data_IF_790111803791
#
_entry.id   IF_790111803791
#
_cell.length_a   1.000
_cell.length_b   1.000
_cell.length_c   1.000
_cell.angle_alpha   90.00
_cell.angle_beta   90.00
_cell.angle_gamma   90.00
#
_symmetry.space_group_name_H-M   'P 1'
#
loop_
_entity.id
_entity.type
_entity.pdbx_description
1 polymer ?
#
# COMPACT_ATOMS: atom_id res chain seq x y z
N UNK A 1 20.22 -8.73 -60.59
CA UNK A 1 20.12 -7.92 -59.40
C UNK A 1 18.95 -7.61 -58.67
N UNK A 2 18.67 -8.13 -57.87
CA UNK A 2 17.09 -8.13 -56.84
C UNK A 2 17.16 -7.72 -55.69
N UNK A 3 16.70 -7.24 -55.11
CA UNK A 3 17.01 -6.87 -53.75
C UNK A 3 16.34 -7.75 -53.11
N UNK A 4 16.95 -8.14 -52.01
CA UNK A 4 16.64 -8.36 -50.69
C UNK A 4 15.38 -7.75 -50.05
N UNK A 5 13.89 -7.97 -50.49
CA UNK A 5 12.87 -7.53 -49.53
C UNK A 5 13.59 -7.97 -48.21
N UNK A 6 13.48 -7.06 -46.95
CA UNK A 6 13.21 -6.80 -45.63
C UNK A 6 12.03 -7.79 -45.26
N UNK A 7 12.54 -8.84 -44.65
CA UNK A 7 11.53 -9.65 -43.93
C UNK A 7 11.42 -8.45 -42.49
N UNK A 8 10.11 -8.12 -42.75
CA UNK A 8 9.69 -6.79 -41.25
C UNK A 8 9.84 -8.05 -40.27
N UNK A 9 10.73 -7.91 -39.41
CA UNK A 9 11.33 -8.23 -38.40
C UNK A 9 9.95 -7.91 -37.34
N UNK A 10 9.10 -9.17 -36.95
CA UNK A 10 7.58 -8.65 -35.77
C UNK A 10 8.35 -7.75 -34.58
N UNK A 11 8.24 -7.00 -34.65
CA UNK A 11 8.52 -6.15 -33.26
C UNK A 11 8.21 -6.30 -32.02
N UNK A 12 7.19 -7.57 -31.29
CA UNK A 12 6.90 -8.50 -30.79
C UNK A 12 7.85 -9.26 -30.43
N UNK A 13 8.42 -9.74 -31.25
CA UNK A 13 10.00 -10.56 -31.24
C UNK A 13 10.68 -10.25 -30.16
N UNK A 14 11.35 -9.04 -30.22
CA UNK A 14 12.40 -8.41 -29.97
C UNK A 14 11.93 -7.73 -28.23
N UNK A 15 10.26 -7.63 -28.28
CA UNK A 15 10.51 -7.19 -26.53
C UNK A 15 10.09 -8.70 -25.98
N UNK A 16 10.11 -9.64 -26.27
CA UNK A 16 9.69 -11.37 -25.37
C UNK A 16 10.83 -10.95 -24.16
N UNK A 17 10.72 -11.25 -23.80
CA UNK A 17 11.47 -11.53 -22.22
C UNK A 17 12.75 -12.67 -23.03
N UNK A 18 13.59 -12.88 -23.06
CA UNK A 18 14.61 -13.78 -23.33
C UNK A 18 15.74 -13.88 -22.29
N UNK A 19 15.33 -15.70 -21.60
CA UNK A 19 16.50 -15.92 -20.27
C UNK A 19 17.89 -15.41 -20.75
N UNK A 20 18.23 -15.63 -21.96
CA UNK A 20 19.75 -15.59 -22.18
C UNK A 20 20.22 -14.14 -22.53
N UNK A 21 19.32 -13.30 -22.72
CA UNK A 21 19.20 -12.30 -22.96
C UNK A 21 18.97 -10.71 -21.61
N UNK A 22 18.22 -11.29 -21.13
CA UNK A 22 17.40 -10.19 -19.62
C UNK A 22 18.41 -10.43 -18.73
N UNK A 23 18.81 -9.47 -18.47
CA UNK A 23 19.39 -9.96 -16.68
C UNK A 23 18.39 -9.95 -15.32
N UNK A 24 18.32 -11.11 -14.80
CA UNK A 24 16.80 -11.40 -13.75
C UNK A 24 16.91 -10.24 -12.95
N UNK A 25 18.09 -9.07 -12.34
CA UNK A 25 17.97 -8.04 -11.74
C UNK A 25 17.35 -7.03 -12.51
N UNK A 26 17.00 -7.04 -13.58
CA UNK A 26 16.56 -5.70 -14.37
C UNK A 26 15.31 -6.02 -14.53
N UNK A 27 14.68 -7.13 -14.83
CA UNK A 27 13.51 -7.63 -14.82
C UNK A 27 12.68 -7.79 -13.78
N UNK A 28 13.18 -8.13 -12.69
CA UNK A 28 13.02 -7.75 -11.13
C UNK A 28 12.43 -6.11 -11.11
N UNK A 29 13.56 -5.37 -11.80
CA UNK A 29 13.06 -3.97 -11.11
C UNK A 29 12.20 -3.06 -11.90
N UNK A 30 12.05 -3.66 -13.01
CA UNK A 30 11.10 -3.35 -14.30
C UNK A 30 9.28 -3.70 -13.75
N UNK A 31 9.62 -4.93 -13.00
CA UNK A 31 8.20 -5.62 -12.71
C UNK A 31 7.92 -4.74 -11.21
N UNK A 32 9.04 -4.48 -10.22
CA UNK A 32 8.83 -3.76 -9.35
C UNK A 32 8.02 -2.49 -9.49
N UNK A 33 8.52 -1.36 -10.91
CA UNK A 33 7.82 -0.58 -10.99
C UNK A 33 6.35 -0.58 -11.59
N UNK A 34 6.12 -1.75 -12.21
CA UNK A 34 4.76 -1.85 -12.92
C UNK A 34 4.13 -2.00 -11.60
N UNK A 35 4.47 -3.25 -10.66
CA UNK A 35 3.57 -3.66 -9.70
C UNK A 35 3.29 -2.65 -8.66
N UNK A 36 4.29 -1.74 -8.37
CA UNK A 36 4.03 -0.50 -7.61
C UNK A 36 3.15 0.17 -7.90
N UNK A 37 3.32 0.88 -9.49
CA UNK A 37 2.31 1.79 -10.37
C UNK A 37 0.69 1.56 -10.18
N UNK A 38 0.74 -0.04 -10.59
CA UNK A 38 -0.52 -0.50 -10.18
C UNK A 38 -1.26 -0.48 -9.26
N UNK A 39 -0.37 -0.84 -8.31
CA UNK A 39 -0.66 -0.70 -6.53
C UNK A 39 -1.27 0.63 -6.21
N UNK A 40 0.10 1.56 -6.21
CA UNK A 40 -0.72 3.14 -6.27
C UNK A 40 -1.90 3.41 -6.70
N UNK A 41 -2.06 2.89 -8.29
CA UNK A 41 -3.66 3.83 -8.73
C UNK A 41 -4.31 2.88 -8.05
N UNK A 42 -4.30 1.79 -8.05
CA UNK A 42 -5.37 0.78 -7.56
C UNK A 42 -5.99 1.49 -5.80
N UNK A 43 -5.08 1.61 -5.34
CA UNK A 43 -4.73 2.26 -3.91
C UNK A 43 -5.99 3.49 -3.69
N UNK A 44 -5.31 4.31 -4.83
CA UNK A 44 -6.16 5.64 -5.01
C UNK A 44 -7.42 5.49 -4.95
N UNK A 45 -7.96 4.57 -6.01
CA UNK A 45 -9.19 4.72 -6.74
C UNK A 45 -10.20 4.15 -5.92
N UNK A 46 -9.44 3.35 -4.86
CA UNK A 46 -10.63 2.60 -3.45
C UNK A 46 -10.63 2.94 -2.66
N UNK A 47 -9.84 4.29 -2.06
CA UNK A 47 -9.84 4.90 -1.22
C UNK A 47 -10.39 5.76 -1.56
N UNK A 48 -10.37 6.64 -2.95
CA UNK A 48 -11.01 7.80 -3.40
C UNK A 48 -12.39 7.25 -4.51
N UNK A 49 -13.37 6.54 -4.35
CA UNK A 49 -14.34 5.95 -5.55
C UNK A 49 -14.30 6.73 -6.73
N UNK A 50 -14.71 6.80 -7.53
CA UNK A 50 -15.52 7.19 -8.68
C UNK A 50 -16.27 7.93 -8.52
N UNK A 51 -16.83 9.15 -9.10
CA UNK A 51 -17.70 9.81 -8.47
C UNK A 51 -17.61 10.39 -7.64
N UNK A 52 -17.13 10.01 -6.41
CA UNK A 52 -17.17 10.42 -5.04
C UNK A 52 -17.75 9.93 -3.89
N UNK A 53 -18.08 10.81 -3.04
CA UNK A 53 -19.14 10.48 -1.54
C UNK A 53 -20.60 11.20 -1.04
N UNK A 54 -21.07 10.74 -0.98
CA UNK A 54 -22.50 11.73 -0.64
C UNK A 54 -21.94 12.65 0.79
N UNK A 55 -22.42 13.53 1.22
CA UNK A 55 -22.08 14.81 1.63
C UNK A 55 -23.20 15.14 2.82
N UNK A 56 -24.70 14.33 2.37
CA UNK A 56 -25.48 13.99 3.33
C UNK A 56 -26.17 12.62 3.97
N UNK A 57 -27.21 12.79 4.53
CA UNK A 57 -28.04 11.37 4.34
C UNK A 57 -29.60 12.10 4.38
N UNK A 58 -29.47 13.04 3.27
CA UNK A 58 -31.22 12.85 2.55
C UNK A 58 -31.39 11.55 1.33
N UNK A 59 -33.10 12.07 0.85
CA UNK A 59 -32.84 10.60 -0.51
C UNK A 59 -32.53 9.26 -0.15
N UNK A 60 -32.31 8.82 1.05
CA UNK A 60 -32.17 7.39 1.44
C UNK A 60 -30.79 6.92 1.43
N UNK A 61 -29.87 7.84 1.21
CA UNK A 61 -28.16 7.68 1.07
C UNK A 61 -27.90 8.19 2.33
N UNK A 62 -26.58 7.60 2.61
CA UNK A 62 -25.80 7.66 3.88
C UNK A 62 -24.40 8.82 3.45
N UNK A 63 -23.85 9.54 4.16
CA UNK A 63 -22.97 10.65 4.07
C UNK A 63 -21.42 9.59 4.40
N UNK A 64 -20.37 9.91 3.42
CA UNK A 64 -19.34 9.04 3.31
C UNK A 64 -19.25 7.78 2.50
N UNK A 65 -20.79 7.20 1.82
CA UNK A 65 -20.89 6.38 1.27
C UNK A 65 -20.50 6.88 -0.52
N UNK A 66 -20.01 5.77 -1.75
CA UNK A 66 -19.77 5.74 -2.61
C UNK A 66 -20.79 6.53 -3.46
N UNK A 67 -20.98 7.56 -4.21
CA UNK A 67 -22.00 7.47 -5.17
C UNK A 67 -22.65 6.94 -6.04
N UNK A 68 -20.98 5.62 -6.49
CA UNK A 68 -20.90 5.01 -7.79
C UNK A 68 -21.94 3.71 -7.21
N UNK A 69 -21.92 3.70 -5.73
CA UNK A 69 -22.74 2.34 -5.38
C UNK A 69 -24.08 2.61 -5.92
N UNK A 70 -24.94 3.84 -6.04
CA UNK A 70 -25.68 3.85 -6.56
C UNK A 70 -26.30 2.96 -7.70
N UNK A 71 -25.81 2.16 -8.70
CA UNK A 71 -25.16 1.70 -9.51
C UNK A 71 -24.69 0.16 -9.25
N UNK A 72 -25.12 -0.45 -8.11
CA UNK A 72 -24.71 -1.53 -7.31
C UNK A 72 -23.84 -2.43 -7.71
N UNK A 73 -24.71 -2.87 -9.00
CA UNK A 73 -23.65 -4.32 -9.97
C UNK A 73 -22.42 -3.52 -10.56
N UNK A 74 -22.43 -2.61 -11.04
CA UNK A 74 -21.43 -1.85 -11.41
C UNK A 74 -19.98 -1.38 -10.53
N UNK A 75 -20.16 -1.20 -9.58
CA UNK A 75 -19.65 -0.69 -8.45
C UNK A 75 -18.75 -1.91 -8.12
N UNK A 76 -19.51 -3.06 -7.86
CA UNK A 76 -18.88 -4.28 -7.41
C UNK A 76 -18.16 -4.81 -8.46
N UNK A 77 -18.14 -5.33 -9.40
CA UNK A 77 -17.48 -5.23 -10.78
C UNK A 77 -16.29 -4.61 -10.55
N UNK A 78 -16.23 -3.09 -10.21
CA UNK A 78 -15.25 -2.01 -10.13
C UNK A 78 -14.40 -2.56 -8.74
N UNK A 79 -15.24 -2.97 -7.74
CA UNK A 79 -14.52 -3.27 -6.67
C UNK A 79 -13.36 -4.36 -6.33
N UNK A 80 -14.41 -5.26 -7.31
CA UNK A 80 -13.57 -6.72 -7.21
C UNK A 80 -12.13 -6.51 -8.04
N UNK A 81 -12.38 -5.85 -9.09
CA UNK A 81 -11.28 -5.62 -10.41
C UNK A 81 -9.82 -5.05 -9.78
N UNK A 82 -10.97 -3.80 -9.27
CA UNK A 82 -9.63 -3.32 -8.32
C UNK A 82 -8.79 -3.99 -6.94
N UNK A 83 -9.64 -4.69 -6.33
CA UNK A 83 -9.04 -5.22 -4.80
C UNK A 83 -8.22 -6.47 -5.65
N UNK A 84 -8.67 -7.54 -6.71
CA UNK A 84 -7.49 -8.15 -7.51
C UNK A 84 -6.64 -7.44 -7.58
N UNK A 85 -6.27 -6.38 -8.67
CA UNK A 85 -5.17 -5.58 -9.12
C UNK A 85 -4.33 -5.21 -8.31
N UNK A 86 -4.72 -4.64 -6.85
CA UNK A 86 -3.84 -4.07 -5.95
C UNK A 86 -3.15 -5.40 -5.02
N UNK A 87 -4.11 -6.63 -4.84
CA UNK A 87 -3.61 -7.57 -4.06
C UNK A 87 -2.28 -8.57 -4.88
N UNK A 88 -2.56 -8.28 -6.18
CA UNK A 88 -1.87 -9.36 -7.34
C UNK A 88 -0.14 -8.44 -7.68
N UNK A 89 -0.42 -6.93 -7.45
CA UNK A 89 0.77 -6.04 -6.99
C UNK A 89 0.83 -6.19 -6.44
N UNK A 90 0.69 -6.06 -4.89
CA UNK A 90 1.51 -5.96 -3.79
C UNK A 90 2.22 -7.78 -3.74
N UNK A 91 1.43 -8.75 -4.00
CA UNK A 91 2.02 -9.86 -4.12
C UNK A 91 3.39 -9.84 -4.80
N UNK A 92 3.07 -9.15 -6.16
CA UNK A 92 4.44 -9.31 -6.57
C UNK A 92 5.65 -8.75 -6.00
N UNK A 93 5.36 -7.08 -4.97
CA UNK A 93 6.04 -6.58 -4.67
C UNK A 93 6.67 -7.13 -3.28
N UNK A 94 6.28 -8.04 -2.53
CA UNK A 94 6.58 -8.86 -1.51
C UNK A 94 7.17 -10.03 -2.24
N UNK A 95 6.91 -10.83 -2.83
CA UNK A 95 7.85 -11.67 -3.60
C UNK A 95 9.23 -11.20 -4.13
N UNK A 96 9.25 -10.35 -4.83
CA UNK A 96 10.45 -9.82 -5.88
C UNK A 96 11.33 -9.17 -4.68
N UNK A 97 10.98 -7.90 -3.62
CA UNK A 97 11.64 -7.41 -2.79
C UNK A 97 12.32 -8.48 -1.62
N UNK A 98 11.95 -9.64 -1.14
CA UNK A 98 12.31 -10.71 -1.03
C UNK A 98 14.31 -11.32 -0.92
N UNK A 99 14.71 -10.62 0.40
CA UNK A 99 15.99 -10.85 0.45
C UNK A 99 16.71 -9.42 0.21
N UNK A 100 16.15 -8.68 -0.26
CA UNK A 100 16.45 -6.69 -0.23
C UNK A 100 16.66 -6.70 0.99
N UNK A 101 18.05 -5.70 1.10
CA UNK A 101 18.04 -4.71 2.42
C UNK A 101 16.35 -3.66 3.08
N UNK A 102 16.26 -3.68 3.86
CA UNK A 102 14.74 -2.93 4.42
C UNK A 102 13.68 -4.04 3.76
N UNK A 103 13.66 -5.40 3.88
CA UNK A 103 12.82 -5.93 3.45
C UNK A 103 11.54 -5.84 4.36
N UNK A 104 11.78 -5.93 5.80
CA UNK A 104 10.88 -6.15 6.86
C UNK A 104 10.12 -4.72 6.73
N UNK A 105 10.72 -3.95 6.38
CA UNK A 105 10.24 -2.32 6.11
C UNK A 105 9.30 -1.89 5.36
N UNK A 106 9.51 -2.84 4.32
CA UNK A 106 8.61 -2.71 2.95
C UNK A 106 7.29 -3.54 3.23
N UNK A 107 7.60 -4.92 3.73
CA UNK A 107 6.40 -5.38 4.35
C UNK A 107 5.54 -4.67 5.29
N UNK A 108 6.04 -4.30 6.46
CA UNK A 108 5.47 -3.22 7.30
C UNK A 108 4.99 -2.41 6.49
N UNK A 109 5.48 -2.19 5.46
CA UNK A 109 4.26 -1.10 4.67
C UNK A 109 3.08 -1.56 4.19
N UNK A 110 3.58 -2.55 3.17
CA UNK A 110 2.67 -3.06 1.83
C UNK A 110 1.35 -3.17 3.38
N UNK A 111 1.95 -4.49 4.32
CA UNK A 111 0.74 -4.85 4.97
C UNK A 111 -0.31 -4.06 5.43
N UNK A 112 0.63 -2.84 5.74
CA UNK A 112 -0.37 -1.38 6.52
C UNK A 112 -1.36 -1.23 5.67
N UNK A 113 -0.25 -0.51 4.56
CA UNK A 113 -1.46 -0.01 3.58
C UNK A 113 -2.83 -1.39 2.77
N UNK A 114 -2.42 -2.05 2.56
CA UNK A 114 -3.81 -3.54 2.70
C UNK A 114 -4.66 -3.19 3.86
N UNK A 115 -4.38 -2.97 5.34
CA UNK A 115 -5.08 -2.75 6.32
C UNK A 115 -5.82 -1.04 6.26
N UNK A 116 -4.91 -0.48 5.78
CA UNK A 116 -5.57 1.21 5.07
C UNK A 116 -7.17 1.22 4.11
N UNK A 117 -6.22 0.40 3.09
CA UNK A 117 -7.54 0.08 1.99
C UNK A 117 -8.46 -0.63 2.12
N UNK A 118 -8.66 -1.76 3.36
CA UNK A 118 -9.92 -2.30 3.46
C UNK A 118 -10.58 -1.66 4.60
N UNK A 119 -10.24 -0.63 5.52
CA UNK A 119 -11.26 0.14 6.20
C UNK A 119 -10.93 1.19 5.46
N UNK A 120 -10.72 1.87 4.55
CA UNK A 120 -11.25 2.95 3.41
C UNK A 120 -12.41 2.32 2.45
N UNK A 121 -12.08 1.12 2.13
CA UNK A 121 -13.41 0.17 1.28
C UNK A 121 -14.56 0.28 2.68
N UNK A 122 -14.27 -0.27 3.53
CA UNK A 122 -15.61 -0.46 4.48
C UNK A 122 -16.43 0.88 5.01
N UNK A 123 -15.94 1.98 4.94
CA UNK A 123 -15.71 3.49 4.89
C UNK A 123 -17.10 3.36 4.41
N UNK A 124 -16.52 3.40 2.66
CA UNK A 124 -17.08 3.92 1.58
C UNK A 124 -18.53 3.16 0.67
N UNK A 125 -18.51 1.75 1.40
CA UNK A 125 -19.51 0.94 0.54
C UNK A 125 -20.48 1.01 1.50
N UNK A 126 -21.96 1.08 0.86
CA UNK A 126 -22.86 1.17 1.92
C UNK A 126 -22.69 -0.15 2.39
N UNK A 127 -23.59 -0.20 3.48
CA UNK A 127 -24.16 -1.01 4.72
C UNK A 127 -25.67 -1.47 4.35
N UNK A 128 -26.01 -3.08 3.59
CA UNK A 128 -27.39 -3.23 3.61
C UNK A 128 -27.58 -4.36 5.28
N UNK A 129 -27.76 -3.61 6.29
CA UNK A 129 -27.47 -3.76 7.71
C UNK A 129 -27.17 -4.26 8.80
N UNK A 130 -27.44 -3.85 9.69
CA UNK A 130 -26.23 -4.13 10.61
C UNK A 130 -26.20 -4.81 11.59
N UNK A 131 -27.14 -5.88 11.65
CA UNK A 131 -27.17 -7.57 12.30
C UNK A 131 -26.00 -8.53 11.87
N UNK A 132 -26.10 -7.94 10.53
CA UNK A 132 -24.82 -8.96 9.93
C UNK A 132 -23.82 -8.35 9.92
N UNK A 133 -23.68 -7.01 10.19
CA UNK A 133 -21.57 -7.08 10.49
C UNK A 133 -21.10 -7.53 11.31
N UNK A 134 -21.66 -7.90 12.42
CA UNK A 134 -21.06 -7.72 13.72
C UNK A 134 -21.05 -10.25 14.17
N UNK A 135 -22.12 -10.66 12.98
CA UNK A 135 -22.16 -11.79 12.63
C UNK A 135 -21.13 -12.17 11.55
N UNK A 136 -21.14 -11.53 10.67
CA UNK A 136 -19.85 -11.39 9.67
C UNK A 136 -19.13 -11.29 10.43
N UNK A 137 -18.63 -10.28 11.20
CA UNK A 137 -17.26 -9.70 11.81
C UNK A 137 -16.97 -11.43 12.07
N UNK A 138 -17.64 -11.93 13.49
CA UNK A 138 -17.37 -12.70 14.32
C UNK A 138 -17.85 -14.38 13.26
N UNK A 139 -18.37 -14.61 12.60
CA UNK A 139 -18.30 -15.59 11.52
C UNK A 139 -16.93 -15.79 10.17
N UNK A 140 -16.71 -13.98 9.99
CA UNK A 140 -15.76 -13.79 8.89
C UNK A 140 -13.83 -13.86 9.84
N UNK A 141 -14.30 -13.92 11.33
CA UNK A 141 -12.61 -14.12 11.55
C UNK A 141 -12.16 -16.05 11.32
N UNK A 142 -13.35 -16.64 11.39
CA UNK A 142 -12.67 -18.41 10.87
C UNK A 142 -12.66 -18.43 9.21
N UNK A 143 -13.60 -17.65 8.71
CA UNK A 143 -13.35 -17.40 7.13
C UNK A 143 -12.49 -16.25 6.74
N UNK A 144 -11.59 -15.33 7.72
CA UNK A 144 -10.46 -14.68 7.26
C UNK A 144 -9.52 -15.33 7.61
N UNK A 145 -9.55 -16.34 8.54
CA UNK A 145 -8.18 -17.38 9.01
C UNK A 145 -8.97 -18.20 7.81
N UNK A 146 -9.61 -18.61 7.56
CA UNK A 146 -9.75 -19.77 6.29
C UNK A 146 -8.82 -19.47 4.93
N UNK A 147 -9.47 -18.02 5.06
CA UNK A 147 -8.86 -17.38 3.65
C UNK A 147 -7.52 -16.74 3.45
N UNK A 148 -7.43 -16.72 4.62
CA UNK A 148 -5.69 -16.60 5.02
C UNK A 148 -5.06 -17.54 4.70
N UNK A 149 -5.49 -18.78 5.14
CA UNK A 149 -4.80 -19.59 5.45
C UNK A 149 -5.23 -20.32 3.72
N UNK A 150 -6.31 -20.21 3.34
CA UNK A 150 -6.47 -20.65 1.84
C UNK A 150 -5.78 -19.66 0.91
N UNK A 151 -5.32 -18.30 1.29
CA UNK A 151 -4.96 -17.35 0.22
C UNK A 151 -3.38 -18.24 0.79
N UNK A 152 -2.95 -18.20 2.23
CA UNK A 152 -1.64 -19.05 2.30
C UNK A 152 -1.23 -20.32 2.24
N UNK A 153 -2.48 -21.18 1.73
CA UNK A 153 -2.54 -22.21 0.50
C UNK A 153 -2.95 -22.05 -0.85
N UNK A 154 -3.27 -21.03 -1.20
CA UNK A 154 -3.48 -20.77 -2.75
C UNK A 154 -1.73 -20.33 -3.19
N UNK A 155 -1.84 -19.32 -2.26
CA UNK A 155 -0.40 -18.72 -2.54
C UNK A 155 0.78 -20.28 -2.41
N UNK A 156 0.33 -20.73 -1.20
CA UNK A 156 1.23 -22.02 -1.34
C UNK A 156 1.50 -23.01 -2.18
N UNK A 157 -0.18 -23.09 -3.22
CA UNK A 157 -0.63 -23.93 -4.20
C UNK A 157 -0.44 -22.98 -4.98
N UNK A 158 -0.65 -21.99 -5.52
CA UNK A 158 0.27 -21.59 -6.68
C UNK A 158 1.79 -20.90 -6.47
N UNK A 159 2.42 -20.51 -5.59
CA UNK A 159 3.98 -21.15 -5.29
C UNK A 159 4.03 -22.62 -5.53
N UNK A 160 3.02 -23.60 -5.15
CA UNK A 160 3.23 -24.88 -5.73
C UNK A 160 3.09 -25.12 -6.84
N UNK A 161 1.77 -24.73 -7.34
CA UNK A 161 1.87 -24.91 -8.71
C UNK A 161 3.02 -24.03 -9.64
N UNK A 162 3.08 -23.15 -9.37
CA UNK A 162 4.53 -22.33 -10.04
C UNK A 162 5.98 -23.35 -9.51
N UNK A 163 5.72 -24.09 -8.81
CA UNK A 163 6.79 -25.13 -7.80
C UNK A 163 6.82 -26.41 -8.51
N UNK A 164 5.96 -26.76 -9.22
CA UNK A 164 5.66 -27.35 -10.16
C UNK A 164 6.65 -27.31 -11.34
N UNK A 165 6.90 -25.99 -11.44
CA UNK A 165 8.27 -25.35 -12.17
C UNK A 165 8.73 -24.51 -10.92
N UNK A 166 9.84 -25.34 -10.19
CA UNK A 166 11.05 -25.04 -9.13
C UNK A 166 12.08 -24.04 -9.16
N UNK A 167 11.93 -23.36 -10.47
CA UNK A 167 13.18 -22.81 -10.66
C UNK A 167 12.85 -21.16 -11.23
N UNK A 168 11.58 -20.44 -11.84
CA UNK A 168 12.08 -19.37 -12.11
C UNK A 168 11.90 -18.16 -11.60
N UNK A 169 10.86 -17.93 -9.81
CA UNK A 169 10.63 -17.00 -9.28
C UNK A 169 11.96 -16.71 -8.74
N UNK A 170 12.54 -17.88 -8.07
CA UNK A 170 13.93 -17.83 -7.20
C UNK A 170 15.01 -17.36 -7.73
N UNK A 171 14.84 -17.07 -9.24
CA UNK A 171 16.19 -16.76 -10.06
C UNK A 171 15.77 -15.12 -10.43
N UNK A 172 14.55 -14.33 -10.13
CA UNK A 172 14.31 -13.11 -9.73
C UNK A 172 14.59 -12.67 -8.01
N UNK A 173 14.94 -13.48 -7.28
CA UNK A 173 15.13 -13.01 -6.27
C UNK A 173 16.50 -12.37 -6.23
N UNK A 174 16.70 -11.38 -5.05
CA UNK A 174 18.17 -10.76 -4.80
C UNK A 174 18.91 -12.00 -4.59
N UNK A 175 19.90 -11.45 -5.08
CA UNK A 175 21.12 -11.76 -5.00
C UNK A 175 22.69 -11.13 -4.68
N UNK A 176 23.17 -11.00 -3.49
CA UNK A 176 24.07 -9.51 -3.22
C UNK A 176 25.31 -10.29 -3.91
N UNK A 177 25.76 -11.15 -4.86
CA UNK A 177 26.57 -11.02 -5.10
C UNK A 177 27.31 -11.07 -6.98
N UNK A 178 25.46 -10.76 -7.35
CA UNK A 178 25.23 -10.77 -8.73
C UNK A 178 24.43 -9.30 -8.63
N UNK A 179 23.63 -8.31 -7.73
CA UNK A 179 22.57 -7.50 -8.17
C UNK A 179 23.94 -6.31 -7.22
N UNK A 180 23.76 -5.09 -8.43
CA UNK A 180 23.93 -3.78 -8.05
C UNK A 180 23.78 -3.24 -6.77
N UNK A 181 24.46 -3.23 -5.87
CA UNK A 181 23.38 -2.24 -4.78
C UNK A 181 23.00 -0.74 -5.09
N UNK A 182 23.16 -0.40 -6.04
CA UNK A 182 22.37 1.09 -6.68
C UNK A 182 21.11 0.56 -7.10
N UNK A 183 21.31 -0.83 -8.14
CA UNK A 183 20.22 -0.74 -8.67
C UNK A 183 18.86 -1.36 -8.06
N UNK A 184 19.07 -1.98 -7.04
CA UNK A 184 18.29 -2.48 -5.71
C UNK A 184 18.10 -0.84 -4.81
N UNK A 185 18.73 -0.42 -4.70
CA UNK A 185 18.24 0.90 -3.64
C UNK A 185 17.48 1.96 -4.70
N UNK A 186 17.64 2.13 -5.90
CA UNK A 186 17.22 2.90 -6.72
C UNK A 186 15.56 2.01 -7.22
N UNK A 187 15.35 1.19 -7.20
CA UNK A 187 13.69 -0.13 -7.02
C UNK A 187 13.41 0.16 -5.55
N UNK A 188 13.79 0.37 -4.38
CA UNK A 188 14.12 0.20 -3.59
C UNK A 188 12.87 1.67 -2.97
N UNK A 189 13.86 2.51 -3.30
CA UNK A 189 13.24 4.09 -3.69
C UNK A 189 11.94 4.49 -4.39
N UNK A 190 11.84 3.94 -5.12
CA UNK A 190 10.54 3.78 -6.16
C UNK A 190 9.58 3.07 -5.40
N UNK A 191 9.62 2.00 -4.58
CA UNK A 191 8.49 1.40 -3.87
C UNK A 191 8.03 2.13 -2.70
N UNK A 192 8.87 2.55 -2.02
CA UNK A 192 9.15 3.49 -0.70
C UNK A 192 8.33 4.85 -0.90
N UNK A 193 9.02 5.56 -2.07
CA UNK A 193 8.43 6.57 -2.42
C UNK A 193 7.07 6.72 -3.09
N UNK A 194 6.77 5.47 -3.81
CA UNK A 194 5.18 5.19 -4.02
C UNK A 194 4.37 4.98 -2.86
N UNK A 195 4.64 4.08 -1.82
CA UNK A 195 4.02 3.93 -0.40
C UNK A 195 3.57 5.39 0.23
N UNK A 196 4.42 5.82 0.28
CA UNK A 196 4.56 7.28 1.06
C UNK A 196 4.11 8.23 0.11
N UNK A 197 3.55 8.56 -0.82
CA UNK A 197 2.45 8.93 -1.71
C UNK A 197 1.29 8.82 -1.55
N UNK A 198 1.02 7.27 -1.72
CA UNK A 198 -0.47 7.24 -1.78
C UNK A 198 -1.04 7.61 -0.03
N UNK A 199 -0.45 6.60 0.70
CA UNK A 199 -0.45 7.01 2.36
C UNK A 199 -0.54 8.77 2.56
N UNK A 200 0.05 9.34 2.73
CA UNK A 200 -0.21 10.63 2.53
C UNK A 200 -1.57 11.35 1.81
N UNK A 201 -1.62 10.97 0.45
CA UNK A 201 -2.68 11.42 0.07
C UNK A 201 -4.25 10.93 0.87
N UNK A 202 -4.05 9.50 1.66
CA UNK A 202 -5.57 9.06 2.02
C UNK A 202 -4.92 9.34 3.33
N UNK A 203 -4.34 9.68 3.86
CA UNK A 203 -4.03 10.61 5.14
C UNK A 203 -5.43 12.34 5.13
N UNK A 204 -4.68 12.96 4.56
CA UNK A 204 -4.81 14.18 4.28
C UNK A 204 -6.72 13.98 3.37
N UNK A 205 -6.90 13.30 2.26
CA UNK A 205 -8.40 13.02 2.13
C UNK A 205 -8.74 11.77 2.74
N UNK A 206 -9.96 12.02 3.69
CA UNK A 206 -9.80 10.76 4.44
C UNK A 206 -11.17 9.73 3.68
N UNK A 207 -11.29 8.30 4.05
CA UNK A 207 -12.03 7.96 2.96
C UNK A 207 -13.68 8.39 3.44
N UNK A 208 -13.98 8.35 2.56
CA UNK A 208 -15.75 9.19 2.66
C UNK A 208 -15.74 10.45 3.02
N UNK A 209 -14.60 11.29 2.88
CA UNK A 209 -14.42 12.78 2.97
C UNK A 209 -14.54 13.64 4.02
N UNK A 210 -14.89 15.13 4.17
CA UNK A 210 -15.13 15.40 5.06
C UNK A 210 -16.50 16.33 5.00
N UNK A 211 -17.19 16.55 6.03
CA UNK A 211 -18.05 17.46 6.11
C UNK A 211 -18.07 18.95 5.40
N UNK A 212 -19.07 19.41 4.93
CA UNK A 212 -18.79 20.96 3.92
C UNK A 212 -19.69 21.78 4.88
N UNK A 213 -20.68 21.42 5.95
CA UNK A 213 -21.36 22.34 6.54
C UNK A 213 -21.30 21.84 8.07
N UNK A 214 -22.23 22.91 8.62
CA UNK A 214 -22.15 22.46 10.34
C UNK A 214 -23.61 22.87 10.63
N UNK A 215 -24.25 21.83 10.05
CA UNK A 215 -25.64 21.07 10.53
C UNK A 215 -25.45 19.70 10.89
N UNK A 216 -26.60 19.06 11.38
CA UNK A 216 -26.71 17.88 11.68
C UNK A 216 -25.56 17.50 13.39
N UNK A 217 -24.82 18.76 13.75
CA UNK A 217 -23.80 18.68 14.72
C UNK A 217 -22.58 18.11 14.55
N UNK A 218 -22.39 18.08 13.03
CA UNK A 218 -21.25 18.21 12.62
C UNK A 218 -20.21 19.64 12.39
N UNK A 219 -18.72 19.07 12.36
CA UNK A 219 -17.80 20.30 12.30
C UNK A 219 -17.74 19.88 10.89
N UNK A 220 -17.52 21.18 10.16
CA UNK A 220 -17.17 21.32 8.86
C UNK A 220 -15.51 21.38 8.82
N UNK A 221 -14.98 20.47 7.73
CA UNK A 221 -13.46 19.77 7.77
C UNK A 221 -13.58 18.78 8.87
N UNK A 222 -13.91 17.85 9.56
CA UNK A 222 -13.82 16.60 10.23
C UNK A 222 -14.50 15.48 9.03
N UNK A 223 -13.70 14.72 9.33
CA UNK A 223 -13.88 13.34 8.63
C UNK A 223 -14.91 12.67 8.84
N UNK A 224 -16.10 12.40 7.38
CA UNK A 224 -17.09 11.95 7.79
C UNK A 224 -16.81 10.28 8.51
N UNK A 225 -15.59 9.75 7.83
CA UNK A 225 -15.43 8.53 8.72
C UNK A 225 -15.23 8.65 10.01
N UNK A 226 -14.87 9.91 10.79
CA UNK A 226 -14.58 9.51 11.99
C UNK A 226 -16.14 9.16 12.79
N UNK A 227 -17.35 9.23 12.21
CA UNK A 227 -18.07 8.64 12.70
C UNK A 227 -18.09 6.87 12.99
N UNK A 228 -17.65 6.52 12.30
CA UNK A 228 -17.10 4.85 12.57
C UNK A 228 -15.55 5.36 13.40
N UNK A 229 -15.69 5.61 14.45
CA UNK A 229 -14.46 5.79 15.33
C UNK A 229 -13.71 4.42 15.35
N UNK A 230 -14.22 3.56 15.69
CA UNK A 230 -12.59 2.29 15.68
C UNK A 230 -12.33 1.88 14.61
N UNK A 231 -12.87 1.83 13.09
CA UNK A 231 -12.34 1.75 12.11
C UNK A 231 -11.63 3.14 11.54
N UNK A 232 -12.09 3.95 11.57
CA UNK A 232 -11.46 5.16 11.17
C UNK A 232 -9.59 5.46 12.41
N UNK A 233 -9.61 4.93 13.59
CA UNK A 233 -8.74 5.13 14.24
C UNK A 233 -7.42 3.94 13.61
N UNK A 234 -8.23 2.87 13.37
CA UNK A 234 -7.29 1.54 12.68
C UNK A 234 -7.02 2.29 11.33
N UNK A 235 -7.78 2.63 10.32
CA UNK A 235 -7.18 3.11 9.45
C UNK A 235 -5.81 3.87 9.31
N UNK A 236 -6.59 5.12 10.12
CA UNK A 236 -5.23 6.07 10.61
C UNK A 236 -3.92 5.69 11.02
N UNK A 237 -3.85 4.77 12.44
CA UNK A 237 -2.84 4.03 12.64
C UNK A 237 -2.54 2.97 11.40
N UNK A 238 -2.58 2.69 10.48
CA UNK A 238 -1.65 1.65 9.89
C UNK A 238 -1.33 2.66 8.49
N UNK A 239 -2.51 3.89 8.12
CA UNK A 239 -1.71 4.40 7.37
C UNK A 239 -0.77 5.52 8.02
N UNK A 240 -0.11 5.56 9.00
CA UNK A 240 0.27 6.23 9.51
C UNK A 240 1.57 5.54 9.87
N UNK A 241 1.96 4.32 10.02
CA UNK A 241 2.78 2.99 10.19
C UNK A 241 3.67 2.92 8.20
N UNK A 242 2.01 2.98 7.60
CA UNK A 242 2.83 2.28 6.34
C UNK A 242 4.09 4.05 5.85
N UNK A 243 2.92 5.29 5.97
CA UNK A 243 3.97 6.61 5.79
C UNK A 243 5.03 6.55 6.21
N UNK A 244 5.77 6.44 7.79
CA UNK A 244 6.76 6.15 8.46
C UNK A 244 7.32 5.27 8.14
N UNK A 245 6.75 4.11 8.00
CA UNK A 245 8.16 3.24 7.28
C UNK A 245 8.67 3.37 5.80
N UNK A 246 7.81 4.01 5.18
CA UNK A 246 8.36 4.22 3.37
C UNK A 246 9.00 5.72 4.05
N UNK A 247 9.07 6.39 5.13
CA UNK A 247 9.59 7.60 5.16
C UNK A 247 11.36 7.22 5.01
N UNK A 248 11.16 6.15 6.62
CA UNK A 248 12.46 5.44 7.07
C UNK A 248 12.97 5.02 6.21
N UNK A 249 12.63 3.93 4.67
CA UNK A 249 13.20 3.69 3.94
C UNK A 249 13.81 4.51 2.76
N UNK A 250 13.23 5.99 2.57
CA UNK A 250 13.73 6.87 1.69
C UNK A 250 14.76 7.55 2.25
N UNK A 251 14.87 7.68 3.57
CA UNK A 251 15.61 8.61 4.59
C UNK A 251 17.02 7.31 4.61
N UNK A 252 17.15 6.24 4.87
CA UNK A 252 17.42 5.27 4.96
C UNK A 252 18.97 5.09 3.65
N UNK A 253 18.23 4.94 2.44
CA UNK A 253 18.69 4.84 1.13
C UNK A 253 19.13 5.87 0.63
N UNK A 254 18.74 7.56 1.08
CA UNK A 254 19.45 8.35 0.48
C UNK A 254 20.45 8.97 1.10
N UNK A 255 21.08 8.05 2.13
CA UNK A 255 22.16 8.25 3.18
C UNK A 255 23.47 8.88 2.43
N UNK A 256 24.32 9.88 2.20
CA UNK A 256 25.35 9.98 1.51
C UNK A 256 25.05 10.48 -0.21
N UNK A 257 24.00 10.25 -0.47
CA UNK A 257 23.54 10.80 -1.61
C UNK A 257 23.93 12.50 -1.97
N UNK A 258 24.00 13.03 -3.26
CA UNK A 258 24.07 14.68 -3.22
C UNK A 258 22.49 15.06 -3.10
N UNK A 259 22.29 15.78 -2.43
CA UNK A 259 21.22 16.26 -2.17
C UNK A 259 20.49 16.11 -0.42
N UNK A 260 20.95 15.12 0.30
CA UNK A 260 20.70 14.54 1.38
C UNK A 260 19.91 15.01 2.30
N UNK A 261 20.81 15.98 2.20
CA UNK A 261 19.74 17.22 3.66
C UNK A 261 18.34 17.74 3.15
N UNK A 262 18.55 17.95 1.98
CA UNK A 262 16.99 18.29 1.36
C UNK A 262 15.96 17.87 1.21
N UNK A 263 16.21 16.10 1.16
CA UNK A 263 15.42 15.10 1.04
C UNK A 263 14.76 14.78 2.38
N UNK A 264 16.00 15.02 3.75
CA UNK A 264 15.65 15.35 4.99
C UNK A 264 14.14 16.51 5.07
N UNK A 265 15.18 17.83 4.42
CA UNK A 265 14.05 18.49 5.05
C UNK A 265 12.41 18.01 4.76
N UNK A 266 12.56 17.85 3.00
CA UNK A 266 10.94 17.33 2.83
C UNK A 266 10.51 16.76 3.01
N UNK A 267 11.22 15.32 3.58
CA UNK A 267 10.66 14.49 4.46
C UNK A 267 10.18 14.40 5.60
N UNK A 268 10.91 15.68 6.53
CA UNK A 268 10.31 15.90 7.71
C UNK A 268 8.99 17.01 7.20
N UNK A 269 9.25 17.77 6.63
CA UNK A 269 8.54 18.76 6.14
C UNK A 269 7.20 18.10 5.75
N UNK A 270 6.98 16.98 4.86
CA UNK A 270 5.86 16.33 4.37
C UNK A 270 4.81 15.65 5.77
N UNK A 271 6.25 14.71 6.91
CA UNK A 271 5.03 14.80 8.03
C UNK A 271 4.81 15.41 8.92
N UNK A 272 5.00 16.06 8.93
CA UNK A 272 4.52 17.39 9.63
C UNK A 272 3.33 18.10 8.80
N UNK A 273 3.12 18.15 7.04
CA UNK A 273 2.38 18.31 6.83
C UNK A 273 0.94 17.46 6.98
N UNK A 274 1.62 16.27 6.69
CA UNK A 274 0.46 14.85 6.80
C UNK A 274 -0.18 14.88 8.41
N UNK A 275 0.48 15.30 9.69
CA UNK A 275 0.19 14.82 10.86
C UNK A 275 -0.59 16.72 11.24
N UNK A 276 -0.27 17.86 10.56
CA UNK A 276 -1.71 18.98 10.66
C UNK A 276 -2.77 18.24 10.09
N UNK A 277 -2.32 17.73 8.42
CA UNK A 277 -3.51 17.57 8.20
C UNK A 277 -4.80 16.38 8.61
N UNK A 278 -3.97 15.61 9.26
CA UNK A 278 -4.96 14.24 9.96
C UNK A 278 -5.15 15.01 11.55
N UNK A 279 -4.68 16.45 12.18
CA UNK A 279 -4.96 16.98 13.09
C UNK A 279 -6.46 17.62 12.86
N UNK A 280 -6.37 18.21 11.98
CA UNK A 280 -7.38 19.09 11.36
C UNK A 280 -8.45 18.31 10.81
N UNK A 281 -8.46 16.97 10.41
CA UNK A 281 -9.75 16.14 9.94
C UNK A 281 -10.24 15.01 11.07
N UNK A 282 -9.67 15.53 11.85
CA UNK A 282 -9.84 14.44 13.07
C UNK A 282 -10.25 15.02 14.53
N UNK A 283 -11.33 14.53 14.58
CA UNK A 283 -12.44 15.51 15.90
C UNK A 283 -11.77 14.84 17.21
N UNK A 284 -12.05 16.06 17.79
CA UNK A 284 -11.10 16.21 19.44
C UNK A 284 -11.56 15.33 20.35
N UNK A 285 -10.31 14.27 19.94
CA UNK A 285 -9.85 13.51 21.29
C UNK A 285 -8.39 12.87 20.91
N UNK A 286 -8.25 14.06 21.87
CA UNK A 286 -6.30 14.24 22.11
C UNK A 286 -5.71 12.78 22.25
N UNK A 287 -6.49 11.86 23.15
CA UNK A 287 -6.24 10.69 23.34
C UNK A 287 -6.10 9.51 22.59
N UNK A 288 -6.66 9.37 21.28
CA UNK A 288 -6.45 8.50 20.26
C UNK A 288 -5.98 9.00 19.45
N UNK A 289 -5.35 10.47 19.09
CA UNK A 289 -4.58 11.48 18.37
C UNK A 289 -3.45 10.86 18.60
N UNK A 290 -2.70 10.73 20.18
CA UNK A 290 -1.94 10.37 20.95
C UNK A 290 -1.19 8.68 20.10
N UNK A 291 -1.90 7.90 20.06
CA UNK A 291 -1.69 6.70 19.38
C UNK A 291 -1.72 6.90 18.02
N UNK A 292 -2.10 7.74 17.10
CA UNK A 292 -1.85 7.77 15.80
C UNK A 292 0.01 8.77 15.80
N UNK A 293 0.11 9.40 16.71
CA UNK A 293 1.26 9.85 16.72
C UNK A 293 2.52 9.03 17.57
N UNK A 294 2.65 7.89 18.11
CA UNK A 294 3.19 7.11 18.67
C UNK A 294 3.02 5.86 17.59
N UNK A 295 2.39 5.47 16.39
CA UNK A 295 2.56 4.54 15.32
C UNK A 295 3.38 5.49 14.50
N UNK A 296 3.62 6.55 14.09
CA UNK A 296 4.54 7.11 12.96
C UNK A 296 6.05 6.53 14.09
N UNK A 297 6.01 6.09 15.54
CA UNK A 297 7.37 5.93 15.71
C UNK A 297 8.00 4.86 15.67
N UNK A 298 6.48 4.04 15.76
CA UNK A 298 6.97 2.41 15.36
C UNK A 298 8.19 1.91 14.51
N UNK A 299 8.29 2.34 13.50
CA UNK A 299 8.90 1.58 12.31
C UNK A 299 10.41 2.06 12.72
N UNK A 300 10.52 3.68 13.27
CA UNK A 300 11.80 3.92 13.83
C UNK A 300 12.77 3.38 14.78
N UNK A 301 11.57 2.99 15.85
CA UNK A 301 11.89 2.10 17.16
C UNK A 301 12.15 0.40 16.62
N UNK A 302 11.70 -0.25 15.42
CA UNK A 302 11.54 -1.33 15.55
C UNK A 302 13.06 -1.48 14.68
N UNK A 303 13.78 -0.43 13.67
CA UNK A 303 14.82 -0.38 13.50
C UNK A 303 15.75 -0.59 14.03
N UNK A 304 15.69 0.74 15.20
CA UNK A 304 16.99 0.64 16.11
C UNK A 304 17.15 -0.23 16.99
N UNK A 305 16.22 -1.03 17.30
CA UNK A 305 16.26 -2.22 18.30
C UNK A 305 17.23 -3.19 17.50
N UNK A 306 16.79 -3.22 15.96
CA UNK A 306 17.62 -4.56 15.04
C UNK A 306 19.02 -4.02 15.15
N UNK A 307 19.05 -2.59 15.28
CA UNK A 307 20.52 -2.32 14.80
C UNK A 307 20.85 -2.51 16.49
N UNK A 308 20.97 -1.84 17.44
CA UNK A 308 21.27 -2.64 18.68
C UNK A 308 21.59 -3.81 18.97
N UNK A 309 20.27 -4.62 18.50
CA UNK A 309 20.48 -6.28 18.57
C UNK A 309 21.92 -6.71 18.12
N UNK A 310 22.35 -6.05 16.34
CA UNK A 310 23.38 -6.34 15.95
C UNK A 310 24.65 -5.64 16.64
N UNK A 311 24.44 -4.94 17.06
CA UNK A 311 25.59 -4.46 17.75
C UNK A 311 25.91 -5.01 18.63
N UNK A 312 25.01 -5.68 19.35
CA UNK A 312 25.41 -6.32 20.89
C UNK A 312 25.52 -8.01 20.94
N UNK A 313 25.03 -8.56 19.57
CA UNK A 313 24.86 -9.67 19.50
C UNK A 313 26.16 -10.01 18.32
N UNK A 314 26.93 -9.31 17.51
CA UNK A 314 28.01 -9.28 16.44
C UNK A 314 29.70 -8.84 17.36
N UNK A 315 29.37 -8.04 18.25
CA UNK A 315 30.63 -8.05 19.34
C UNK A 315 30.69 -9.11 19.58
N UNK A 316 30.27 -10.35 19.81
CA UNK A 316 30.44 -11.42 20.70
C UNK A 316 30.77 -12.38 19.79
N UNK A 317 31.42 -12.18 17.99
CA UNK A 317 32.20 -13.18 17.40
C UNK A 317 33.51 -12.41 16.91
#
# INVERSE_FOLDING_TARGET
MINRLSTGKSWYKCFRYEEGRDKPGDVRNVMLVVASLIASVTFQAGVNPPGGVWQDNSGGHVAGRAIYAYQSEVYYVFLIANTLALSASILVIISLTYRFPFHLEIVIATISMIVTYSSAIFAVTPDESVRFRYVIAAASVPYILRIFIQLFNMIKKMINLLSTGKSWYKRFQYDEDVDKPGDVRNIMLIVATLIASVTFQAGVTPPGGVWQDDKDGHRPGHAIYAYQSTAYYVFLIANTIALSASVLVIISLTYRFPFHLEIIIATISMTITYGSAVFAVTPDELVKFRFVMFAAAVPFIIRGLIQLFNVVFRSNK
#
